data_IF_417351039273
#
_entry.id   IF_417351039273
#
_cell.length_a   1.000
_cell.length_b   1.000
_cell.length_c   1.000
_cell.angle_alpha   90.00
_cell.angle_beta   90.00
_cell.angle_gamma   90.00
#
_symmetry.space_group_name_H-M   'P 1'
#
loop_
_entity.id
_entity.type
_entity.pdbx_description
1 polymer ?
#
# COMPACT_ATOMS: atom_id res chain seq x y z
N UNK A 1 23.70 8.73 -0.51
CA UNK A 1 22.64 8.02 -0.67
C UNK A 1 22.57 6.95 0.89
N UNK A 2 21.14 6.85 1.44
CA UNK A 2 20.96 5.66 2.47
C UNK A 2 19.81 5.02 1.43
N UNK A 3 20.25 3.85 1.89
CA UNK A 3 19.86 2.30 1.30
C UNK A 3 18.62 2.07 2.16
N UNK A 4 17.26 2.01 1.51
CA UNK A 4 16.04 1.53 2.34
C UNK A 4 16.06 -0.23 1.91
N UNK A 5 15.89 -1.02 2.52
CA UNK A 5 15.23 -2.13 2.41
C UNK A 5 13.62 -2.24 2.79
N UNK A 6 13.14 -2.71 2.29
CA UNK A 6 11.35 -2.98 2.37
C UNK A 6 11.48 -4.66 2.84
N UNK A 7 10.86 -4.36 4.22
CA UNK A 7 10.99 -6.20 4.83
C UNK A 7 9.57 -6.54 4.43
N UNK A 8 8.51 -5.96 4.49
CA UNK A 8 7.11 -6.51 4.41
C UNK A 8 6.28 -5.12 3.80
N UNK A 9 5.54 -6.05 2.55
CA UNK A 9 3.97 -5.10 1.92
C UNK A 9 3.29 -5.43 2.75
N UNK A 10 2.34 -4.31 3.69
CA UNK A 10 1.20 -4.68 4.22
C UNK A 10 0.10 -4.12 3.69
N UNK A 11 -1.42 -4.69 3.76
CA UNK A 11 -2.82 -4.58 2.83
C UNK A 11 -3.71 -4.51 4.09
N UNK A 12 -5.02 -3.67 3.46
CA UNK A 12 -6.07 -3.92 4.01
C UNK A 12 -7.14 -3.38 2.77
N UNK A 13 -7.83 -4.43 2.74
CA UNK A 13 -8.46 -4.62 1.68
C UNK A 13 -10.16 -3.71 1.58
N UNK A 14 -10.12 -3.58 2.90
CA UNK A 14 -11.68 -2.78 3.99
C UNK A 14 -11.16 -2.34 4.86
N UNK A 15 -11.88 -0.94 4.81
CA UNK A 15 -11.15 -0.28 6.00
C UNK A 15 -11.79 -0.39 7.07
N UNK A 16 -10.89 -0.25 8.57
CA UNK A 16 -10.88 -0.69 9.93
C UNK A 16 -10.44 -2.47 9.59
N UNK A 17 -10.14 -2.60 8.89
CA UNK A 17 -9.56 -4.43 9.08
C UNK A 17 -7.84 -4.48 9.26
N UNK A 18 -7.93 -4.94 10.11
CA UNK A 18 -5.79 -5.25 10.41
C UNK A 18 -5.58 -5.61 9.09
N UNK A 19 -4.52 -4.37 9.00
CA UNK A 19 -3.63 -5.15 7.98
C UNK A 19 -2.96 -6.36 8.02
N UNK A 20 -2.17 -6.81 6.82
CA UNK A 20 -2.00 -8.19 6.61
C UNK A 20 -0.74 -8.56 5.64
N UNK A 21 0.16 -8.93 5.49
CA UNK A 21 1.30 -9.20 4.57
C UNK A 21 0.96 -9.74 3.31
N UNK A 22 1.49 -9.45 2.20
CA UNK A 22 1.11 -9.66 0.68
C UNK A 22 2.61 -9.80 0.12
N UNK A 23 2.88 -11.16 -0.26
CA UNK A 23 3.81 -10.92 -1.07
C UNK A 23 4.69 -9.66 -2.16
N UNK A 24 3.77 -9.10 -3.30
CA UNK A 24 3.92 -8.60 -4.13
C UNK A 24 2.85 -7.51 -3.98
N UNK A 25 2.88 -5.88 -4.37
CA UNK A 25 2.21 -5.10 -4.59
C UNK A 25 2.41 -4.83 -5.82
N UNK A 26 1.25 -4.53 -7.18
CA UNK A 26 1.12 -3.41 -7.72
C UNK A 26 0.79 -1.65 -7.21
N UNK A 27 1.57 -0.99 -7.68
CA UNK A 27 1.33 0.39 -8.04
C UNK A 27 0.35 1.11 -8.72
N UNK A 28 -0.24 1.91 -8.72
CA UNK A 28 -0.88 2.70 -10.13
C UNK A 28 -0.81 4.15 -9.59
N UNK A 29 0.20 4.94 -10.50
CA UNK A 29 0.48 5.76 -10.42
C UNK A 29 -0.74 6.61 -10.18
N UNK A 30 -0.78 8.18 -9.23
CA UNK A 30 -1.73 8.43 -8.99
C UNK A 30 -3.30 8.29 -8.01
N UNK A 31 -3.25 6.67 -7.23
CA UNK A 31 -3.81 6.34 -7.02
C UNK A 31 -3.36 5.57 -6.07
N UNK A 32 -2.21 4.81 -5.90
CA UNK A 32 -1.53 4.10 -4.56
C UNK A 32 -1.67 2.39 -4.82
N UNK A 33 -1.74 1.64 -3.32
CA UNK A 33 -1.32 -0.17 -4.32
C UNK A 33 -3.31 -0.54 -3.94
N UNK A 34 -2.96 -1.30 -5.55
CA UNK A 34 -4.24 -1.78 -6.22
C UNK A 34 -5.10 -2.60 -5.47
N UNK A 35 -6.10 -2.47 -4.82
CA UNK A 35 -6.85 -3.29 -3.50
C UNK A 35 -6.95 -2.87 -2.53
N UNK A 36 -6.14 -2.11 -1.44
CA UNK A 36 -5.82 -0.86 -0.95
C UNK A 36 -6.97 -0.52 -0.01
N UNK A 37 -7.79 -0.34 1.16
CA UNK A 37 -9.08 0.03 1.29
C UNK A 37 -8.43 2.02 1.02
N UNK A 38 -7.39 1.96 1.50
CA UNK A 38 -6.90 3.51 1.55
C UNK A 38 -6.69 4.37 -0.04
N UNK A 39 -6.13 3.13 -0.88
CA UNK A 39 -5.97 3.74 -2.90
C UNK A 39 -7.61 4.17 -3.12
N UNK A 40 -6.59 5.42 -3.70
CA UNK A 40 -7.76 6.17 -4.22
C UNK A 40 -7.39 7.91 -4.58
N UNK A 41 -8.06 8.39 -5.34
CA UNK A 41 -7.62 10.20 -5.69
C UNK A 41 -7.28 10.98 -4.41
N UNK A 42 -6.21 10.79 -3.87
CA UNK A 42 -5.91 11.09 -2.63
C UNK A 42 -4.33 11.46 -2.65
N UNK A 43 -3.66 12.44 -1.88
CA UNK A 43 -2.54 12.95 -1.90
C UNK A 43 -1.33 11.98 -1.05
N UNK A 44 -2.32 10.94 -0.53
CA UNK A 44 -1.13 9.85 0.25
C UNK A 44 -1.53 8.31 -0.19
N UNK A 45 -0.58 7.85 -1.54
CA UNK A 45 -0.80 7.12 -1.81
C UNK A 45 -0.12 5.85 -1.23
N UNK A 46 0.86 5.93 -0.51
CA UNK A 46 1.52 4.53 0.33
C UNK A 46 2.09 5.26 1.76
N UNK A 47 1.86 4.64 2.75
CA UNK A 47 1.92 4.72 4.09
C UNK A 47 2.98 3.90 4.96
#
# INVERSE_FOLDING_TARGET
MADGKIIAISISEKKGQKKHNIESANLIVDHGMEGDAHAGNWHRQIS
#
